data_IF_059079566871
#
_entry.id   IF_059079566871
#
_cell.length_a   1.000
_cell.length_b   1.000
_cell.length_c   1.000
_cell.angle_alpha   90.00
_cell.angle_beta   90.00
_cell.angle_gamma   90.00
#
_symmetry.space_group_name_H-M   'P 1'
#
loop_
_entity.id
_entity.type
_entity.pdbx_description
1 polymer ?
#
# COMPACT_ATOMS: atom_id res chain seq x y z
N UNK A 1 1.49 12.08 10.42
CA UNK A 1 0.33 11.01 10.12
C UNK A 1 0.74 9.68 10.27
N UNK A 2 0.77 8.75 11.19
CA UNK A 2 0.97 7.57 10.95
C UNK A 2 0.26 6.81 10.16
N UNK A 3 0.98 5.27 9.68
CA UNK A 3 0.45 4.69 9.16
C UNK A 3 -1.18 4.48 9.10
N UNK A 4 -1.56 3.69 10.25
CA UNK A 4 -3.11 3.74 10.98
C UNK A 4 -3.76 4.87 10.67
N UNK A 5 -3.42 6.30 11.35
CA UNK A 5 -4.04 7.76 11.10
C UNK A 5 -4.01 7.61 9.54
N UNK A 6 -3.61 7.30 8.47
CA UNK A 6 -3.55 7.41 7.06
C UNK A 6 -4.57 6.03 6.71
N UNK A 7 -4.73 4.60 6.76
CA UNK A 7 -5.41 4.21 6.79
C UNK A 7 -7.02 4.36 7.49
N UNK A 8 -7.21 4.91 8.73
CA UNK A 8 -8.67 5.46 9.55
C UNK A 8 -8.91 6.85 8.52
N UNK A 9 -8.35 7.51 8.01
CA UNK A 9 -8.84 8.97 7.52
C UNK A 9 -9.35 8.17 5.90
N UNK A 10 -8.80 7.34 5.39
CA UNK A 10 -9.50 6.40 4.51
C UNK A 10 -10.74 5.77 4.38
N UNK A 11 -11.16 5.13 5.78
CA UNK A 11 -12.11 4.63 5.74
C UNK A 11 -12.74 5.62 6.11
N UNK A 12 -12.94 6.47 7.12
CA UNK A 12 -14.32 7.55 7.00
C UNK A 12 -14.54 8.10 6.27
N UNK A 13 -13.40 8.62 4.69
CA UNK A 13 -14.13 9.04 3.84
C UNK A 13 -14.68 8.11 2.74
N UNK A 14 -14.45 6.71 2.46
CA UNK A 14 -14.62 5.94 1.32
C UNK A 14 -15.63 4.50 1.76
N UNK A 15 -15.64 4.19 3.41
CA UNK A 15 -15.40 2.79 3.80
C UNK A 15 -16.41 2.37 2.88
N UNK A 16 -18.01 2.84 3.37
CA UNK A 16 -19.13 2.33 2.94
C UNK A 16 -20.03 2.07 1.38
N UNK A 17 -18.67 3.19 0.52
CA UNK A 17 -18.77 2.64 -0.77
C UNK A 17 -17.80 1.51 -0.97
N UNK A 18 -16.78 1.79 -0.73
CA UNK A 18 -15.37 0.45 -1.12
C UNK A 18 -16.38 -0.83 -0.40
N UNK A 19 -16.68 -1.27 0.79
CA UNK A 19 -17.45 -2.31 1.15
C UNK A 19 -18.38 -2.66 0.12
N UNK A 20 -19.03 -1.73 -0.44
CA UNK A 20 -20.45 -2.23 -1.26
C UNK A 20 -19.52 -2.86 -2.82
N UNK A 21 -18.74 -2.34 -3.07
CA UNK A 21 -17.73 -2.44 -4.47
C UNK A 21 -16.77 -3.95 -4.19
N UNK A 22 -17.02 -4.44 -3.08
CA UNK A 22 -16.07 -5.89 -2.26
C UNK A 22 -14.32 -6.12 -2.89
N UNK A 23 -14.11 -6.99 -2.37
CA UNK A 23 -12.61 -7.26 -2.63
C UNK A 23 -12.03 -6.95 -3.86
N UNK A 24 -12.92 -7.28 -5.07
CA UNK A 24 -13.32 -8.31 -6.46
C UNK A 24 -12.95 -6.70 -7.31
N UNK A 25 -13.88 -5.97 -7.13
CA UNK A 25 -13.98 -4.47 -7.66
C UNK A 25 -12.39 -3.25 -6.94
N UNK A 26 -12.03 -4.08 -4.96
CA UNK A 26 -11.52 -2.58 -5.18
C UNK A 26 -10.10 -3.24 -5.62
N UNK A 27 -9.58 -4.58 -5.75
CA UNK A 27 -8.46 -4.73 -6.18
C UNK A 27 -8.25 -4.22 -7.74
N UNK A 28 -9.04 -4.41 -8.88
CA UNK A 28 -9.11 -3.80 -10.19
C UNK A 28 -8.68 -2.52 -10.04
N UNK A 29 -9.42 -1.34 -9.16
CA UNK A 29 -9.03 0.08 -8.65
C UNK A 29 -7.23 0.03 -8.53
N UNK A 30 -7.35 -0.91 -7.19
CA UNK A 30 -5.94 -0.84 -6.75
C UNK A 30 -4.67 -0.95 -8.35
N UNK A 31 -5.21 -1.90 -9.02
CA UNK A 31 -4.61 -2.49 -10.31
C UNK A 31 -4.24 -1.14 -11.52
N UNK A 32 -5.61 -0.72 -11.53
CA UNK A 32 -5.18 0.17 -12.42
C UNK A 32 -4.23 2.18 -11.66
N UNK A 33 -4.54 1.86 -10.68
CA UNK A 33 -3.93 3.18 -9.87
C UNK A 33 -1.53 2.56 -9.75
N UNK A 34 -2.16 1.24 -10.01
CA UNK A 34 -0.22 1.10 -10.11
C UNK A 34 0.27 0.94 -11.71
N UNK A 35 -0.68 0.52 -12.59
CA UNK A 35 -0.71 1.48 -14.08
C UNK A 35 -0.48 2.95 -14.45
N UNK A 36 -1.21 3.87 -13.79
CA UNK A 36 -0.86 5.10 -13.48
C UNK A 36 0.55 5.63 -13.22
N UNK A 37 0.72 4.63 -11.87
CA UNK A 37 1.89 4.74 -11.13
C UNK A 37 2.89 4.51 -12.16
N UNK A 38 3.28 3.28 -12.80
CA UNK A 38 3.92 2.85 -14.15
C UNK A 38 4.47 4.02 -15.31
N UNK A 39 3.16 5.02 -15.51
CA UNK A 39 3.15 5.53 -16.50
C UNK A 39 3.78 6.98 -16.02
N UNK A 40 3.26 7.42 -14.74
CA UNK A 40 4.00 8.35 -14.41
C UNK A 40 5.57 7.99 -13.93
N UNK A 41 6.30 7.02 -13.78
CA UNK A 41 7.73 6.68 -13.62
C UNK A 41 8.17 6.79 -14.71
N UNK A 42 7.36 6.44 -15.84
CA UNK A 42 8.04 6.20 -16.98
C UNK A 42 8.10 7.44 -17.94
N UNK A 43 7.49 8.38 -18.08
CA UNK A 43 7.40 9.84 -18.42
C UNK A 43 6.67 11.09 -17.75
N UNK A 44 6.40 10.63 -16.75
CA UNK A 44 5.38 11.59 -15.91
C UNK A 44 6.55 13.05 -15.23
N UNK A 45 5.99 13.95 -15.01
CA UNK A 45 6.77 14.88 -14.47
C UNK A 45 7.09 14.73 -12.45
N UNK A 46 7.59 15.16 -11.84
CA UNK A 46 7.72 14.54 -10.35
C UNK A 46 6.51 15.02 -9.39
N UNK A 47 5.69 15.88 -10.11
CA UNK A 47 4.43 15.96 -9.41
C UNK A 47 3.46 14.73 -9.42
N UNK A 48 3.11 14.93 -10.76
CA UNK A 48 2.49 13.45 -11.20
C UNK A 48 2.88 12.14 -10.21
N UNK A 49 4.44 11.86 -10.04
CA UNK A 49 4.80 10.76 -9.49
C UNK A 49 4.45 10.68 -8.13
N UNK A 50 4.29 11.94 -7.23
CA UNK A 50 3.79 12.35 -5.85
C UNK A 50 2.49 11.91 -5.91
N UNK A 51 1.89 12.45 -6.89
CA UNK A 51 0.59 12.10 -6.80
C UNK A 51 0.18 10.64 -6.68
N UNK A 52 0.62 9.55 -8.03
CA UNK A 52 0.28 8.32 -8.25
C UNK A 52 1.31 7.47 -6.90
N UNK A 53 2.11 7.84 -6.38
CA UNK A 53 2.27 7.42 -5.23
C UNK A 53 1.81 7.45 -3.97
N UNK A 54 0.83 8.09 -3.87
CA UNK A 54 -0.36 9.06 -2.46
C UNK A 54 -1.41 8.09 -3.05
N UNK A 55 -1.73 7.80 -4.36
CA UNK A 55 -3.48 7.35 -4.84
C UNK A 55 -2.68 5.60 -4.95
N UNK A 56 -1.97 4.78 -4.81
CA UNK A 56 -1.56 3.37 -4.92
C UNK A 56 -1.33 3.03 -3.33
N UNK A 57 -1.16 4.39 -2.63
CA UNK A 57 -1.34 3.76 -1.17
C UNK A 57 -2.47 3.88 -0.62
N UNK A 58 -3.89 5.00 -1.44
CA UNK A 58 -4.71 4.96 -0.93
C UNK A 58 -5.68 3.61 -1.24
N UNK A 59 -5.18 3.51 -2.20
CA UNK A 59 -5.83 1.80 -2.58
C UNK A 59 -5.52 0.86 -2.18
N UNK A 60 -4.26 0.46 -1.81
CA UNK A 60 -3.63 -0.57 -0.39
C UNK A 60 -4.64 0.05 0.69
N UNK A 61 -4.90 0.97 1.19
CA UNK A 61 -5.43 1.19 2.45
C UNK A 61 -6.65 1.11 2.38
N UNK A 62 -7.15 0.78 1.00
CA UNK A 62 -8.98 1.17 0.74
C UNK A 62 -9.39 -0.40 0.97
N UNK A 63 -8.36 -1.38 0.23
CA UNK A 63 -8.68 -2.81 0.41
C UNK A 63 -8.45 -3.51 1.52
N UNK A 64 -7.06 -2.85 1.60
CA UNK A 64 -7.12 -3.68 3.83
C UNK A 64 -8.37 -2.77 4.78
N UNK A 65 -8.83 -2.00 4.02
CA UNK A 65 -10.01 -1.97 5.14
C UNK A 65 -11.41 -2.64 4.77
N UNK A 66 -11.28 -2.41 3.39
CA UNK A 66 -12.49 -3.99 3.48
C UNK A 66 -12.28 -5.31 3.68
N UNK A 67 -11.02 -5.79 3.60
CA UNK A 67 -11.06 -7.20 4.27
C UNK A 67 -10.06 -6.99 5.71
N UNK A 68 -10.44 -5.77 6.34
CA UNK A 68 -10.67 -5.75 7.93
C UNK A 68 -8.64 -6.31 8.52
N UNK A 69 -7.58 -5.74 7.65
CA UNK A 69 -6.51 -5.47 7.66
C UNK A 69 -5.73 -4.52 8.41
N UNK A 70 -5.47 -4.61 9.42
CA UNK A 70 -4.78 -3.12 10.16
C UNK A 70 -2.52 -3.09 9.31
N UNK A 71 -2.84 -2.27 8.75
CA UNK A 71 -1.59 -2.32 7.99
C UNK A 71 -0.49 -1.88 8.56
N UNK A 72 -0.50 -1.09 9.63
CA UNK A 72 0.54 -0.70 10.34
C UNK A 72 1.22 -1.46 11.20
N UNK A 73 -0.07 -2.98 11.87
CA UNK A 73 0.35 -3.55 12.64
C UNK A 73 0.96 -4.76 11.62
N UNK A 74 0.50 -5.21 10.49
CA UNK A 74 1.35 -6.44 9.79
C UNK A 74 2.20 -5.35 8.94
N UNK A 75 2.57 -4.69 9.14
CA UNK A 75 4.29 -4.37 8.66
C UNK A 75 4.94 -4.08 10.01
N UNK A 76 4.59 -3.72 11.20
CA UNK A 76 5.25 -3.97 12.21
C UNK A 76 5.93 -5.41 12.45
N UNK A 77 4.71 -6.15 12.53
CA UNK A 77 4.69 -7.97 12.66
C UNK A 77 5.84 -8.37 11.82
N UNK A 78 5.75 -7.88 10.29
CA UNK A 78 6.78 -8.26 9.39
C UNK A 78 8.06 -7.30 9.22
N UNK A 79 7.91 -5.99 9.47
CA UNK A 79 9.81 -5.81 8.80
C UNK A 79 10.14 -5.11 10.60
N UNK A 80 8.91 -4.98 12.00
CA UNK A 80 9.49 -3.90 12.91
C UNK A 80 10.76 -4.31 13.44
N UNK A 81 11.34 -5.31 13.54
CA UNK A 81 12.26 -5.96 14.08
C UNK A 81 13.48 -6.00 12.91
N UNK A 82 13.46 -5.89 11.88
CA UNK A 82 13.90 -5.67 10.74
C UNK A 82 13.53 -6.52 9.39
N UNK A 83 14.90 -7.14 8.92
CA UNK A 83 14.26 -8.06 7.58
C UNK A 83 14.39 -9.41 8.02
N UNK A 84 12.85 -9.70 7.61
CA UNK A 84 12.43 -10.99 7.51
C UNK A 84 13.28 -12.14 7.79
N UNK A 85 14.23 -12.18 6.56
CA UNK A 85 15.11 -12.99 6.27
C UNK A 85 15.82 -13.29 6.96
N UNK A 86 16.88 -12.18 6.97
CA UNK A 86 18.28 -12.19 7.98
C UNK A 86 18.10 -11.63 9.30
N UNK A 87 17.27 -10.85 9.67
CA UNK A 87 17.15 -10.61 11.22
C UNK A 87 17.55 -9.31 11.57
N UNK A 88 18.64 -8.60 10.10
CA UNK A 88 19.20 -7.33 10.16
C UNK A 88 18.51 -6.05 10.31
N UNK A 89 18.44 -5.13 10.83
CA UNK A 89 17.99 -3.85 10.39
C UNK A 89 18.43 -3.34 9.11
N UNK A 90 19.72 -3.16 9.05
CA UNK A 90 20.05 -3.46 7.23
C UNK A 90 19.99 -5.12 6.71
N UNK A 91 19.29 -5.10 5.75
CA UNK A 91 19.60 -6.55 4.68
C UNK A 91 20.61 -7.13 4.49
N UNK A 92 21.23 -7.78 4.32
CA UNK A 92 22.41 -8.95 3.71
C UNK A 92 22.00 -10.06 3.40
N UNK A 93 20.77 -10.13 2.80
CA UNK A 93 19.98 -11.19 1.91
C UNK A 93 20.76 -11.22 0.38
N UNK A 94 20.71 -12.56 0.07
CA UNK A 94 21.47 -12.74 -1.49
C UNK A 94 20.33 -11.88 -2.15
N UNK A 95 20.59 -11.11 -3.58
CA UNK A 95 19.55 -10.83 -4.01
C UNK A 95 18.63 -12.01 -4.99
N UNK A 96 18.96 -12.89 -5.15
CA UNK A 96 18.20 -14.04 -5.31
C UNK A 96 17.04 -14.61 -4.96
N UNK A 97 16.74 -13.99 -3.19
CA UNK A 97 15.53 -14.33 -2.87
C UNK A 97 15.13 -13.00 -2.22
N UNK A 98 13.66 -13.11 -2.44
CA UNK A 98 12.37 -12.10 -1.95
C UNK A 98 12.86 -12.27 0.00
N UNK A 99 13.59 -10.97 0.38
CA UNK A 99 13.73 -11.34 1.88
C UNK A 99 12.91 -11.12 2.93
#
# INVERSE_FOLDING_TARGET
MTLRDFQNLIREMYHDKDAARGVEGTFMWLTEEIGELATALRSGSHEERTLEFADVLAWLATIANVVDVDLEEAVARKYGAGCPGCGRFACTCPDAEKP
#
